data_IF_117386004957
#
_entry.id   IF_117386004957
#
_cell.length_a   1.000
_cell.length_b   1.000
_cell.length_c   1.000
_cell.angle_alpha   90.00
_cell.angle_beta   90.00
_cell.angle_gamma   90.00
#
_symmetry.space_group_name_H-M   'P 1'
#
loop_
_entity.id
_entity.type
_entity.pdbx_description
1 polymer ?
#
# COMPACT_ATOMS: atom_id res chain seq x y z
N UNK A 1 43.83 -25.14 -80.79
CA UNK A 1 42.71 -25.51 -80.49
C UNK A 1 41.74 -24.50 -80.13
N UNK A 2 41.07 -24.17 -80.69
CA UNK A 2 39.41 -23.59 -80.97
C UNK A 2 38.81 -23.12 -79.83
N UNK A 3 38.08 -22.34 -79.97
CA UNK A 3 37.11 -21.27 -79.25
C UNK A 3 36.25 -22.67 -79.50
N UNK A 4 35.23 -22.31 -78.27
CA UNK A 4 33.65 -22.73 -78.32
C UNK A 4 33.21 -21.45 -77.91
N UNK A 5 32.69 -20.93 -78.45
CA UNK A 5 31.05 -20.10 -78.05
C UNK A 5 30.28 -20.91 -77.59
N UNK A 6 29.53 -20.55 -76.41
CA UNK A 6 28.29 -21.05 -75.56
C UNK A 6 27.31 -19.55 -75.96
N UNK A 7 26.55 -20.25 -77.12
CA UNK A 7 25.42 -19.60 -77.73
C UNK A 7 24.64 -18.90 -76.39
N UNK A 8 24.08 -17.68 -76.22
CA UNK A 8 23.56 -17.48 -75.67
C UNK A 8 21.63 -18.06 -75.51
N UNK A 9 21.66 -18.50 -76.50
CA UNK A 9 20.03 -19.53 -77.01
C UNK A 9 20.12 -20.43 -76.28
N UNK A 10 21.11 -21.37 -75.69
CA UNK A 10 21.37 -22.90 -75.51
C UNK A 10 21.19 -23.32 -73.86
N UNK A 11 20.05 -22.25 -72.91
CA UNK A 11 19.86 -22.27 -71.25
C UNK A 11 18.47 -21.82 -71.45
N UNK A 12 17.80 -22.64 -72.68
CA UNK A 12 16.08 -23.00 -72.36
C UNK A 12 16.37 -24.46 -72.22
N UNK A 13 15.98 -24.55 -70.52
CA UNK A 13 15.51 -25.67 -70.31
C UNK A 13 14.94 -25.36 -68.73
N UNK A 14 14.35 -24.81 -68.68
CA UNK A 14 12.94 -25.36 -67.30
C UNK A 14 13.56 -25.95 -66.56
N UNK A 15 14.26 -24.82 -65.61
CA UNK A 15 14.21 -24.86 -63.88
C UNK A 15 13.45 -23.98 -62.98
N UNK A 16 12.58 -23.69 -63.51
CA UNK A 16 11.49 -23.75 -62.52
C UNK A 16 11.03 -22.29 -61.61
N UNK A 17 11.57 -21.22 -62.85
CA UNK A 17 10.76 -19.79 -62.29
C UNK A 17 9.34 -19.34 -62.02
N UNK A 18 8.74 -20.87 -62.27
CA UNK A 18 7.24 -20.55 -61.91
C UNK A 18 7.53 -21.20 -60.45
N UNK A 19 8.61 -22.01 -60.09
CA UNK A 19 8.43 -22.70 -58.58
C UNK A 19 9.52 -21.92 -57.50
N UNK A 20 10.27 -20.90 -58.62
CA UNK A 20 10.95 -19.49 -57.52
C UNK A 20 9.82 -18.93 -57.26
N UNK A 21 8.88 -18.33 -58.33
CA UNK A 21 7.39 -17.25 -58.54
C UNK A 21 6.72 -17.50 -57.44
N UNK A 22 6.33 -18.64 -56.57
CA UNK A 22 5.48 -19.30 -55.92
C UNK A 22 5.71 -19.44 -54.91
N UNK A 23 6.72 -19.77 -53.75
CA UNK A 23 7.15 -19.98 -52.46
C UNK A 23 7.40 -19.16 -51.30
N UNK A 24 7.25 -17.36 -51.53
CA UNK A 24 7.50 -16.54 -50.26
C UNK A 24 6.60 -15.67 -50.86
N UNK A 25 5.66 -16.12 -50.97
CA UNK A 25 4.51 -14.70 -50.52
C UNK A 25 4.73 -14.58 -49.26
N UNK A 26 5.09 -13.54 -48.47
CA UNK A 26 5.29 -13.16 -47.18
C UNK A 26 3.92 -13.15 -46.76
N UNK A 27 3.60 -13.82 -46.02
CA UNK A 27 1.71 -13.47 -45.75
C UNK A 27 2.04 -12.70 -44.79
N UNK A 28 1.37 -11.56 -44.90
CA UNK A 28 1.01 -10.61 -43.71
C UNK A 28 0.87 -10.95 -42.57
N UNK A 29 1.76 -10.49 -41.33
CA UNK A 29 1.69 -11.44 -40.26
C UNK A 29 0.09 -11.20 -39.38
N UNK A 30 -1.02 -10.41 -40.00
CA UNK A 30 -2.24 -10.88 -39.65
C UNK A 30 -3.03 -12.11 -40.53
N UNK A 31 -2.94 -12.22 -41.62
CA UNK A 31 -2.88 -13.84 -42.66
C UNK A 31 -2.32 -14.51 -41.38
N UNK A 32 -1.21 -14.40 -41.03
CA UNK A 32 -0.88 -15.88 -40.19
C UNK A 32 -1.53 -15.98 -38.86
N UNK A 33 -1.80 -15.23 -38.35
CA UNK A 33 -2.40 -14.94 -37.26
C UNK A 33 -3.71 -15.79 -37.33
N UNK A 34 -4.53 -14.93 -38.15
CA UNK A 34 -5.93 -15.44 -38.30
C UNK A 34 -5.78 -16.81 -38.97
N UNK A 35 -4.93 -17.37 -39.83
CA UNK A 35 -4.82 -19.11 -39.89
C UNK A 35 -4.90 -19.34 -38.46
N UNK A 36 -4.16 -19.45 -37.95
CA UNK A 36 -3.52 -19.86 -36.86
C UNK A 36 -4.98 -19.99 -35.61
N UNK A 37 -5.61 -19.08 -36.11
CA UNK A 37 -7.26 -18.97 -34.86
C UNK A 37 -8.11 -19.26 -35.68
N UNK A 38 -7.76 -20.29 -36.53
CA UNK A 38 -8.75 -21.34 -37.59
C UNK A 38 -8.91 -20.70 -39.35
N UNK A 39 -8.45 -19.57 -38.92
CA UNK A 39 -8.97 -18.62 -40.27
C UNK A 39 -10.30 -19.08 -40.37
N UNK A 40 -11.42 -19.04 -41.91
CA UNK A 40 -12.50 -19.54 -42.36
C UNK A 40 -13.31 -20.13 -41.22
N UNK A 41 -13.31 -21.01 -40.56
CA UNK A 41 -13.86 -22.02 -39.79
C UNK A 41 -13.62 -21.37 -38.05
N UNK A 42 -12.62 -20.67 -37.99
CA UNK A 42 -12.53 -20.25 -36.78
C UNK A 42 -13.18 -19.13 -35.88
N UNK A 43 -13.52 -19.67 -34.92
CA UNK A 43 -13.98 -18.43 -34.27
C UNK A 43 -14.56 -16.79 -34.01
N UNK A 44 -13.08 -16.29 -34.69
CA UNK A 44 -13.34 -14.71 -35.03
C UNK A 44 -14.25 -14.56 -36.54
N UNK A 45 -14.77 -15.58 -37.19
CA UNK A 45 -15.76 -15.16 -38.17
C UNK A 45 -14.70 -14.49 -39.51
N UNK A 46 -15.54 -14.27 -40.18
CA UNK A 46 -15.06 -13.72 -41.94
C UNK A 46 -14.81 -12.00 -41.40
N UNK A 47 -13.44 -11.97 -42.21
CA UNK A 47 -13.31 -10.45 -42.30
C UNK A 47 -14.10 -9.92 -42.67
N UNK A 48 -14.19 -8.14 -42.15
CA UNK A 48 -15.23 -7.09 -42.18
C UNK A 48 -14.33 -5.89 -43.33
N UNK A 49 -13.33 -6.30 -43.23
CA UNK A 49 -12.40 -5.02 -43.86
C UNK A 49 -11.13 -5.68 -44.38
N UNK A 50 -10.50 -5.26 -45.73
CA UNK A 50 -9.02 -5.76 -45.72
C UNK A 50 -8.04 -5.04 -44.67
N UNK A 51 -7.16 -5.79 -44.88
CA UNK A 51 -5.86 -5.45 -43.86
C UNK A 51 -5.83 -3.38 -44.27
N UNK A 52 -5.28 -3.06 -43.56
CA UNK A 52 -5.84 -1.03 -43.41
C UNK A 52 -4.69 -1.35 -42.71
N UNK A 53 -3.55 0.08 -43.00
CA UNK A 53 -2.72 0.91 -42.29
C UNK A 53 -3.17 1.48 -41.44
N UNK A 54 -3.04 1.30 -40.13
CA UNK A 54 -3.32 2.01 -38.68
C UNK A 54 -3.18 3.37 -39.37
N UNK A 55 -4.03 4.30 -38.96
CA UNK A 55 -3.76 5.84 -38.95
C UNK A 55 -2.33 6.41 -38.39
N UNK A 56 -2.00 5.54 -37.56
CA UNK A 56 -0.11 6.34 -37.11
C UNK A 56 0.47 6.02 -38.08
N UNK A 57 0.38 5.24 -39.20
CA UNK A 57 1.46 4.80 -40.37
C UNK A 57 2.34 3.73 -39.81
N UNK A 58 2.09 2.65 -38.63
CA UNK A 58 3.21 2.02 -38.32
C UNK A 58 2.87 0.81 -38.35
N UNK A 59 1.82 0.76 -37.66
CA UNK A 59 1.27 -0.95 -37.53
C UNK A 59 -0.56 -1.51 -38.83
N UNK A 60 -0.31 -2.55 -38.76
CA UNK A 60 -1.66 -3.00 -39.92
C UNK A 60 -2.94 -3.50 -39.17
N UNK A 61 -4.47 -3.22 -39.34
CA UNK A 61 -5.25 -4.20 -38.41
C UNK A 61 -5.98 -4.86 -39.16
N UNK A 62 -6.86 -5.76 -39.00
CA UNK A 62 -7.70 -5.81 -40.03
C UNK A 62 -8.83 -6.26 -38.83
N UNK A 63 -10.28 -6.18 -39.52
CA UNK A 63 -11.83 -6.38 -38.46
C UNK A 63 -11.88 -7.44 -38.75
N UNK A 64 -13.03 -7.97 -38.45
CA UNK A 64 -13.32 -9.46 -38.51
C UNK A 64 -14.62 -9.60 -37.64
N UNK A 65 -15.80 -10.26 -38.14
CA UNK A 65 -17.10 -10.15 -37.43
C UNK A 65 -17.14 -10.18 -35.91
N UNK A 66 -16.32 -11.12 -35.30
CA UNK A 66 -15.96 -11.49 -33.60
C UNK A 66 -14.92 -10.61 -33.25
N UNK A 67 -13.96 -10.14 -33.75
CA UNK A 67 -12.92 -9.33 -33.54
C UNK A 67 -12.21 -8.37 -34.29
N UNK A 68 -11.11 -8.46 -34.06
CA UNK A 68 -10.31 -7.40 -34.51
C UNK A 68 -8.39 -8.25 -34.52
N UNK A 69 -7.46 -8.18 -35.44
CA UNK A 69 -6.06 -8.55 -35.56
C UNK A 69 -5.58 -6.96 -35.81
N UNK A 70 -4.45 -6.67 -34.66
CA UNK A 70 -3.70 -5.73 -35.22
C UNK A 70 -2.06 -6.24 -35.00
N UNK A 71 -1.64 -5.35 -35.86
CA UNK A 71 -0.31 -6.04 -36.25
C UNK A 71 0.82 -4.39 -35.62
N UNK A 72 1.63 -4.65 -34.78
CA UNK A 72 2.68 -3.79 -34.90
C UNK A 72 4.21 -4.69 -34.94
N UNK A 73 5.28 -4.10 -35.43
CA UNK A 73 6.87 -4.63 -35.84
C UNK A 73 7.56 -4.86 -34.65
N UNK A 74 6.80 -4.01 -33.76
CA UNK A 74 7.86 -4.24 -32.04
C UNK A 74 6.48 -5.60 -31.01
N UNK A 75 5.58 -6.00 -31.93
CA UNK A 75 4.85 -6.62 -30.80
C UNK A 75 4.22 -7.56 -31.69
N UNK A 76 4.34 -7.69 -32.79
CA UNK A 76 3.34 -8.93 -33.56
C UNK A 76 2.07 -8.82 -34.08
N UNK A 77 1.52 -10.04 -34.23
CA UNK A 77 -0.18 -9.93 -34.45
C UNK A 77 -0.52 -10.59 -33.32
N UNK A 78 -2.06 -9.77 -32.80
CA UNK A 78 -2.39 -10.19 -31.63
C UNK A 78 -4.04 -9.88 -32.16
N UNK A 79 -4.73 -10.78 -31.46
CA UNK A 79 -6.37 -10.73 -31.47
C UNK A 79 -6.73 -9.50 -30.35
N UNK A 80 -7.68 -8.97 -30.26
CA UNK A 80 -8.69 -8.11 -29.58
C UNK A 80 -10.34 -8.49 -29.86
N UNK A 81 -11.14 -8.91 -28.74
CA UNK A 81 -12.29 -9.03 -29.38
C UNK A 81 -13.54 -8.71 -27.65
N UNK A 82 -14.34 -8.55 -28.05
CA UNK A 82 -15.83 -8.71 -27.26
C UNK A 82 -15.61 -7.32 -26.62
N UNK A 83 -15.96 -7.57 -25.13
CA UNK A 83 -15.71 -6.09 -24.46
C UNK A 83 -14.42 -5.44 -24.16
N UNK A 84 -13.41 -6.37 -24.24
CA UNK A 84 -11.82 -5.64 -24.16
C UNK A 84 -11.94 -4.79 -25.53
N UNK A 85 -12.33 -5.59 -26.79
CA UNK A 85 -11.85 -4.63 -27.90
C UNK A 85 -13.12 -3.62 -27.79
N UNK A 86 -14.04 -3.48 -27.32
CA UNK A 86 -15.32 -2.45 -27.44
C UNK A 86 -14.68 -1.35 -26.19
N UNK A 87 -14.11 -1.38 -25.27
CA UNK A 87 -13.50 -0.81 -24.54
C UNK A 87 -12.28 -0.09 -25.17
N UNK A 88 -10.93 -0.73 -25.37
CA UNK A 88 -10.04 -0.34 -26.29
C UNK A 88 -10.23 0.63 -27.67
N UNK A 89 -11.45 0.56 -28.36
CA UNK A 89 -12.08 0.91 -29.37
C UNK A 89 -12.92 2.44 -28.78
N UNK A 90 -13.54 2.28 -27.88
CA UNK A 90 -13.86 3.89 -27.19
C UNK A 90 -12.61 4.66 -26.64
N UNK A 91 -11.80 4.19 -26.76
CA UNK A 91 -10.16 4.81 -26.04
C UNK A 91 -9.87 5.51 -27.50
N UNK A 92 -10.28 4.86 -28.45
CA UNK A 92 -9.75 5.66 -29.68
C UNK A 92 -8.54 4.66 -29.99
N UNK A 93 -8.64 3.08 -29.85
CA UNK A 93 -7.84 2.20 -30.47
C UNK A 93 -6.30 2.82 -30.18
N UNK A 94 -5.42 2.02 -31.15
CA UNK A 94 -3.92 1.93 -31.05
C UNK A 94 -3.47 3.49 -31.23
N UNK A 95 -4.21 4.58 -30.92
CA UNK A 95 -4.30 5.70 -30.98
C UNK A 95 -3.97 6.13 -29.76
N UNK A 96 -4.77 5.55 -28.79
CA UNK A 96 -5.06 5.67 -27.74
C UNK A 96 -3.61 5.68 -26.73
N UNK A 97 -3.71 6.14 -25.68
CA UNK A 97 -2.22 5.50 -24.43
C UNK A 97 -1.96 4.73 -24.51
N UNK A 98 -2.69 3.39 -24.51
CA UNK A 98 -2.47 1.89 -24.55
C UNK A 98 -2.07 1.84 -25.59
N UNK A 99 -2.00 2.26 -26.87
CA UNK A 99 -1.06 1.64 -27.90
C UNK A 99 -1.30 0.27 -28.81
N UNK A 100 -0.57 -0.12 -29.32
CA UNK A 100 -1.01 -1.42 -29.80
C UNK A 100 -1.33 -2.95 -28.46
N UNK A 101 -1.81 -4.16 -29.36
CA UNK A 101 -1.60 -5.04 -28.03
C UNK A 101 -0.88 -5.90 -28.10
N UNK A 102 -0.22 -6.46 -26.78
CA UNK A 102 1.06 -7.49 -26.73
C UNK A 102 0.58 -8.62 -26.64
N UNK A 103 -0.58 -9.11 -26.41
CA UNK A 103 -1.35 -10.39 -26.11
C UNK A 103 -2.53 -10.51 -26.86
N UNK A 104 -2.58 -11.95 -27.25
CA UNK A 104 -4.27 -12.06 -27.47
C UNK A 104 -4.84 -11.64 -26.25
N UNK A 105 -6.43 -12.09 -26.35
CA UNK A 105 -7.22 -12.13 -25.33
C UNK A 105 -7.26 -13.37 -24.64
N UNK A 106 -6.87 -13.25 -23.23
CA UNK A 106 -6.43 -14.60 -22.63
C UNK A 106 -6.92 -14.67 -21.42
N UNK A 107 -7.57 -16.01 -21.28
CA UNK A 107 -8.62 -15.98 -19.72
C UNK A 107 -7.19 -15.87 -18.69
N UNK A 108 -8.02 -15.56 -17.75
CA UNK A 108 -7.00 -14.76 -16.56
C UNK A 108 -6.47 -16.12 -15.66
N UNK A 109 -5.12 -15.67 -15.42
CA UNK A 109 -5.13 -17.01 -14.17
C UNK A 109 -5.72 -17.24 -12.92
N UNK A 110 -6.78 -16.83 -12.66
CA UNK A 110 -7.72 -17.06 -11.44
C UNK A 110 -8.84 -17.91 -12.24
N UNK A 111 -9.13 -18.05 -13.42
CA UNK A 111 -10.29 -18.67 -14.69
C UNK A 111 -11.38 -17.88 -14.64
N UNK A 112 -11.85 -16.73 -14.22
CA UNK A 112 -12.40 -15.82 -14.19
C UNK A 112 -13.01 -14.67 -15.42
N UNK A 113 -11.84 -13.94 -15.41
CA UNK A 113 -11.91 -13.10 -16.30
C UNK A 113 -11.21 -12.87 -17.81
N UNK A 114 -11.04 -12.32 -18.47
CA UNK A 114 -10.44 -11.91 -19.55
C UNK A 114 -9.70 -11.02 -19.69
N UNK A 115 -8.57 -10.52 -20.42
CA UNK A 115 -7.29 -9.91 -20.51
C UNK A 115 -6.34 -9.39 -22.00
N UNK A 116 -6.36 -8.17 -22.03
CA UNK A 116 -5.01 -7.78 -23.25
C UNK A 116 -4.17 -7.09 -22.31
N UNK A 117 -3.00 -7.43 -22.33
CA UNK A 117 -1.85 -6.40 -22.60
C UNK A 117 -1.59 -5.59 -23.62
N UNK A 118 -1.74 -4.27 -23.41
CA UNK A 118 -0.95 -3.06 -24.34
C UNK A 118 0.44 -3.10 -24.02
N UNK A 119 1.00 -1.76 -24.89
CA UNK A 119 2.04 -1.21 -24.81
C UNK A 119 1.93 -0.23 -23.50
N UNK A 120 1.07 0.53 -23.61
CA UNK A 120 0.63 1.83 -22.31
C UNK A 120 -0.12 0.58 -21.28
N UNK A 121 -0.74 -0.10 -21.14
CA UNK A 121 -1.53 -0.82 -20.05
C UNK A 121 -1.83 -1.86 -20.37
N UNK A 122 -3.23 -2.48 -19.47
CA UNK A 122 -4.30 -3.21 -19.72
C UNK A 122 -5.17 -3.39 -19.61
N UNK A 123 -6.25 -3.77 -20.87
CA UNK A 123 -7.47 -4.16 -20.27
C UNK A 123 -8.30 -5.37 -19.85
N UNK A 124 -9.03 -5.29 -18.48
CA UNK A 124 -9.76 -6.58 -17.66
C UNK A 124 -10.53 -6.31 -17.45
N UNK A 125 -11.00 -7.67 -18.23
CA UNK A 125 -13.00 -7.90 -18.27
C UNK A 125 -13.17 -9.01 -16.96
N UNK A 126 -14.23 -8.72 -16.50
CA UNK A 126 -14.95 -10.11 -15.62
C UNK A 126 -16.26 -10.10 -15.69
N UNK A 127 -16.87 -10.68 -15.79
CA UNK A 127 -18.79 -11.01 -15.73
C UNK A 127 -19.22 -10.32 -15.04
N UNK A 128 -18.93 -10.16 -13.75
CA UNK A 128 -19.07 -8.97 -12.40
C UNK A 128 -18.89 -7.58 -12.41
N UNK A 129 -17.90 -7.31 -13.40
CA UNK A 129 -17.32 -5.66 -13.75
C UNK A 129 -17.33 -5.33 -14.94
N UNK A 130 -16.68 -5.95 -15.92
CA UNK A 130 -17.37 -5.55 -17.24
C UNK A 130 -15.41 -5.58 -17.50
N UNK A 131 -15.70 -4.45 -18.90
CA UNK A 131 -14.18 -4.10 -19.14
C UNK A 131 -13.32 -2.60 -18.83
N UNK A 132 -12.49 -3.04 -18.03
CA UNK A 132 -11.73 -1.53 -17.41
C UNK A 132 -10.32 -1.82 -17.34
N UNK A 133 -9.57 -0.55 -18.40
CA UNK A 133 -8.57 -0.28 -18.42
C UNK A 133 -7.29 0.11 -16.52
N UNK A 134 -6.33 -0.40 -16.68
CA UNK A 134 -5.28 -0.20 -15.66
C UNK A 134 -4.12 0.61 -16.20
N UNK A 135 -3.22 1.21 -15.97
CA UNK A 135 -2.31 1.77 -16.97
C UNK A 135 -1.14 2.69 -15.88
N UNK A 136 0.33 2.74 -16.69
CA UNK A 136 1.17 3.58 -15.87
C UNK A 136 1.64 2.81 -14.59
N UNK A 137 1.66 3.96 -13.60
CA UNK A 137 2.19 3.36 -12.09
C UNK A 137 1.24 2.10 -11.04
N UNK A 138 0.11 2.83 -11.67
CA UNK A 138 -1.13 1.89 -10.86
C UNK A 138 -1.42 0.67 -11.49
N UNK A 139 -1.14 0.46 -12.87
CA UNK A 139 -0.73 -0.93 -13.22
C UNK A 139 0.57 -1.19 -12.64
N UNK A 140 1.54 -1.00 -12.36
CA UNK A 140 2.76 -1.42 -12.17
C UNK A 140 2.42 -1.81 -10.05
N UNK A 141 1.69 -1.37 -9.60
CA UNK A 141 1.37 -1.61 -8.44
C UNK A 141 0.61 -2.85 -8.39
N UNK A 142 -0.51 -2.76 -8.99
CA UNK A 142 -1.46 -4.09 -9.44
C UNK A 142 -0.81 -5.54 -9.21
N UNK A 143 0.33 -4.97 -10.83
CA UNK A 143 1.30 -6.30 -11.18
C UNK A 143 2.17 -6.48 -9.80
N UNK A 144 2.23 -5.67 -8.98
CA UNK A 144 3.70 -6.33 -7.70
C UNK A 144 2.42 -6.50 -6.31
N UNK A 145 1.14 -6.32 -6.59
CA UNK A 145 0.28 -7.35 -5.75
C UNK A 145 -0.33 -8.72 -6.39
N UNK A 146 0.18 -9.15 -7.68
CA UNK A 146 -0.39 -10.45 -7.62
C UNK A 146 -1.72 -10.40 -9.15
N UNK A 147 -1.86 -9.24 -9.28
CA UNK A 147 -2.97 -8.53 -10.03
C UNK A 147 -4.09 -9.32 -10.06
N UNK A 148 -5.13 -9.51 -10.89
CA UNK A 148 -6.40 -9.87 -10.01
C UNK A 148 -6.52 -10.86 -9.40
N UNK A 149 -5.29 -12.15 -9.19
CA UNK A 149 -5.15 -12.99 -7.97
C UNK A 149 -5.05 -12.10 -6.64
N UNK A 150 -4.60 -10.82 -6.60
CA UNK A 150 -4.54 -10.28 -5.72
C UNK A 150 -5.88 -10.07 -4.76
N UNK A 151 -5.95 -9.79 -3.62
CA UNK A 151 -7.16 -9.30 -2.68
C UNK A 151 -8.10 -7.94 -3.60
N UNK A 152 -7.51 -7.82 -4.49
CA UNK A 152 -7.50 -6.39 -5.05
C UNK A 152 -9.01 -7.03 -6.33
N UNK A 153 -8.92 -7.98 -6.79
CA UNK A 153 -9.57 -8.81 -7.38
C UNK A 153 -9.78 -7.54 -8.79
N UNK A 154 -10.58 -7.81 -9.69
CA UNK A 154 -10.67 -7.02 -10.67
C UNK A 154 -11.01 -5.19 -10.48
N UNK A 155 -11.04 -4.37 -11.89
CA UNK A 155 -10.83 -3.28 -11.72
C UNK A 155 -11.95 -2.94 -12.21
N UNK A 156 -13.12 -1.98 -11.38
CA UNK A 156 -13.94 -1.26 -11.76
C UNK A 156 -14.68 -0.65 -12.35
N UNK A 157 -13.63 0.57 -12.32
CA UNK A 157 -12.95 2.23 -13.43
C UNK A 157 -12.10 2.00 -14.45
N UNK A 158 -11.76 2.76 -15.28
CA UNK A 158 -10.77 3.24 -15.47
C UNK A 158 -9.70 3.95 -14.88
N UNK A 159 -8.40 3.97 -15.58
CA UNK A 159 -7.95 5.03 -14.56
C UNK A 159 -8.16 6.58 -14.93
N UNK A 160 -8.88 7.23 -14.03
CA UNK A 160 -9.12 7.99 -13.59
C UNK A 160 -8.51 9.28 -13.09
N UNK A 161 -8.77 10.68 -13.71
CA UNK A 161 -8.06 11.67 -12.76
C UNK A 161 -8.88 12.18 -11.74
N UNK A 162 -8.18 12.49 -10.31
CA UNK A 162 -9.24 12.55 -9.06
C UNK A 162 -9.20 13.54 -9.12
N UNK A 163 -10.94 14.33 -8.40
CA UNK A 163 -11.71 15.06 -8.26
C UNK A 163 -10.92 16.43 -8.44
N UNK A 164 -9.96 16.51 -7.80
CA UNK A 164 -9.03 17.86 -6.94
C UNK A 164 -8.32 18.02 -8.19
N UNK A 165 -7.82 17.23 -9.32
CA UNK A 165 -7.06 16.93 -10.75
C UNK A 165 -5.24 16.86 -9.93
N UNK A 166 -5.17 16.36 -9.00
CA UNK A 166 -3.70 16.42 -8.70
C UNK A 166 -2.97 14.89 -8.87
N UNK A 167 -4.10 14.00 -8.60
CA UNK A 167 -3.83 12.25 -8.32
C UNK A 167 -4.32 11.67 -9.66
N UNK A 168 -3.93 10.12 -10.01
CA UNK A 168 -4.84 9.29 -10.62
C UNK A 168 -5.24 8.30 -10.12
N UNK A 169 -6.57 7.31 -10.20
CA UNK A 169 -7.01 6.49 -9.53
C UNK A 169 -7.45 5.19 -10.12
N UNK A 170 -7.53 3.98 -9.61
CA UNK A 170 -8.61 3.18 -10.29
C UNK A 170 -9.51 2.08 -9.01
N UNK A 171 -10.35 2.35 -8.91
CA UNK A 171 -11.13 0.98 -7.52
C UNK A 171 -11.10 -0.36 -8.32
N UNK A 172 -11.25 -1.03 -7.52
CA UNK A 172 -11.11 -2.49 -7.68
C UNK A 172 -12.32 -2.84 -6.34
N UNK A 173 -12.54 -4.55 -6.78
CA UNK A 173 -13.46 -5.41 -6.07
C UNK A 173 -13.06 -5.18 -4.55
N UNK A 174 -11.60 -4.96 -4.55
CA UNK A 174 -11.64 -5.34 -2.80
C UNK A 174 -10.87 -3.93 -2.46
N UNK A 175 -10.17 -3.07 -3.48
CA UNK A 175 -9.65 -1.69 -2.79
C UNK A 175 -9.23 -0.86 -3.63
N UNK A 176 -8.38 0.11 -3.67
CA UNK A 176 -8.24 0.88 -4.83
C UNK A 176 -6.55 1.25 -4.66
N UNK A 177 -6.58 1.90 -5.62
CA UNK A 177 -5.22 2.02 -5.86
C UNK A 177 -5.29 3.50 -6.26
N UNK A 178 -4.27 4.44 -5.53
CA UNK A 178 -4.53 6.03 -5.75
C UNK A 178 -2.50 6.26 -6.35
N UNK A 179 -2.55 7.15 -7.33
CA UNK A 179 -1.41 7.68 -7.07
C UNK A 179 -1.02 9.46 -7.57
N UNK A 180 0.02 9.85 -6.67
CA UNK A 180 0.34 11.28 -7.04
C UNK A 180 1.87 11.03 -7.45
N UNK A 181 2.53 12.40 -8.21
CA UNK A 181 4.07 12.61 -8.04
C UNK A 181 4.45 12.94 -7.59
N UNK A 182 3.91 12.73 -5.72
CA UNK A 182 4.57 12.77 -4.13
C UNK A 182 4.46 11.42 -4.01
N UNK A 183 3.53 10.96 -4.24
CA UNK A 183 3.36 9.83 -3.25
C UNK A 183 3.47 8.43 -3.79
N UNK A 184 3.41 8.16 -5.15
CA UNK A 184 3.36 6.97 -5.96
C UNK A 184 2.03 6.09 -5.68
N UNK A 185 2.08 5.23 -6.20
CA UNK A 185 1.38 4.27 -6.47
C UNK A 185 0.78 3.46 -5.29
N UNK A 186 -0.31 3.64 -4.40
CA UNK A 186 -0.66 3.42 -3.04
C UNK A 186 -1.81 2.59 -3.21
N UNK A 187 -1.82 1.47 -2.25
CA UNK A 187 -3.30 0.89 -2.04
C UNK A 187 -4.12 1.42 -0.77
N UNK A 188 -5.64 1.44 -0.74
CA UNK A 188 -6.33 1.44 0.48
C UNK A 188 -7.48 0.37 0.02
N UNK A 189 -8.08 -0.04 0.93
CA UNK A 189 -8.99 -0.85 1.33
C UNK A 189 -9.42 -1.15 2.70
N UNK A 190 -10.77 -2.03 2.68
CA UNK A 190 -11.58 -2.03 3.98
C UNK A 190 -12.26 -1.03 4.09
N UNK A 191 -11.91 -1.40 6.01
CA UNK A 191 -12.79 -0.30 6.40
C UNK A 191 -12.00 0.88 6.68
N UNK A 192 -10.89 1.14 6.56
CA UNK A 192 -9.88 2.02 6.26
C UNK A 192 -10.41 2.82 5.18
N UNK A 193 -10.23 2.04 3.79
CA UNK A 193 -10.59 3.16 2.60
C UNK A 193 -12.27 3.23 2.59
N UNK A 194 -13.50 2.26 3.29
CA UNK A 194 -14.53 2.91 3.39
C UNK A 194 -14.73 4.18 4.48
N UNK A 195 -13.93 4.18 5.42
CA UNK A 195 -14.20 5.48 6.35
C UNK A 195 -13.06 6.79 5.22
N UNK A 196 -12.14 6.54 4.75
CA UNK A 196 -11.35 7.73 3.87
C UNK A 196 -13.02 7.78 2.53
N UNK A 197 -13.23 7.37 2.50
CA UNK A 197 -14.67 7.47 1.03
C UNK A 197 -15.35 8.54 1.76
N UNK A 198 -15.86 8.23 3.55
CA UNK A 198 -17.11 9.07 3.61
C UNK A 198 -16.86 9.96 4.21
N UNK A 199 -15.50 10.44 4.73
CA UNK A 199 -14.86 11.64 4.76
C UNK A 199 -14.65 12.49 3.45
N UNK A 200 -14.52 11.71 2.67
CA UNK A 200 -14.15 12.64 1.27
C UNK A 200 -12.86 12.31 -0.03
N UNK A 201 -12.24 11.20 0.59
CA UNK A 201 -11.75 10.50 -0.15
C UNK A 201 -10.10 11.68 -0.45
N UNK A 202 -9.72 12.00 -1.07
CA UNK A 202 -8.61 12.40 -1.57
C UNK A 202 -8.60 14.43 -1.16
N UNK A 203 -9.84 14.49 -1.18
CA UNK A 203 -10.36 15.80 -0.54
C UNK A 203 -10.08 16.23 0.60
N UNK A 204 -10.38 15.14 1.42
CA UNK A 204 -10.36 15.49 2.93
C UNK A 204 -9.01 15.83 3.85
N UNK A 205 -9.96 16.23 4.97
CA UNK A 205 -8.71 16.49 5.45
C UNK A 205 -7.28 15.67 5.87
N UNK A 206 -7.48 14.23 5.72
CA UNK A 206 -6.09 13.33 5.28
C UNK A 206 -5.64 13.66 3.82
N UNK A 207 -5.95 14.13 2.57
CA UNK A 207 -5.22 13.71 1.52
C UNK A 207 -4.87 12.73 0.44
N UNK A 208 -3.96 12.34 0.34
CA UNK A 208 -3.88 11.10 -0.52
C UNK A 208 -3.03 10.04 0.10
N UNK A 209 -3.15 9.16 0.09
CA UNK A 209 -2.48 8.26 1.06
C UNK A 209 -1.13 8.10 0.33
N UNK A 210 0.20 7.65 1.58
CA UNK A 210 1.20 7.65 1.41
C UNK A 210 2.04 6.63 1.66
N UNK A 211 1.06 5.67 2.14
CA UNK A 211 1.14 3.81 2.25
C UNK A 211 0.64 3.10 1.92
N UNK A 212 0.68 1.75 1.48
CA UNK A 212 -0.13 0.98 1.86
C UNK A 212 -1.03 0.41 3.07
N UNK A 213 -2.28 -0.28 3.47
CA UNK A 213 -2.38 -0.75 4.56
C UNK A 213 -1.41 -1.39 4.88
N UNK A 214 -0.51 -1.19 6.01
CA UNK A 214 0.12 -1.72 7.03
C UNK A 214 -0.37 -2.52 8.34
N UNK A 215 0.18 -3.62 8.80
CA UNK A 215 -0.35 -3.86 9.85
C UNK A 215 0.04 -3.07 11.06
N UNK A 216 -0.30 -2.98 12.35
CA UNK A 216 0.02 -2.66 13.32
C UNK A 216 0.71 -3.31 14.00
N UNK A 217 1.53 -2.99 15.68
CA UNK A 217 2.36 -3.28 16.46
C UNK A 217 1.74 -4.78 17.05
N UNK A 218 1.96 -5.69 17.12
CA UNK A 218 1.27 -7.26 18.28
C UNK A 218 0.32 -7.68 16.64
N UNK A 219 -0.21 -6.87 15.32
CA UNK A 219 -0.71 -7.20 14.57
C UNK A 219 -2.41 -7.17 14.65
N UNK A 220 -2.82 -6.79 15.52
CA UNK A 220 -4.02 -6.58 15.84
C UNK A 220 -4.86 -5.94 15.32
N UNK A 221 -4.45 -4.94 14.44
CA UNK A 221 -5.14 -3.66 13.48
C UNK A 221 -4.31 -3.61 12.57
N UNK A 222 -5.05 -2.65 11.74
CA UNK A 222 -4.09 -2.05 10.26
C UNK A 222 -4.16 -0.52 10.43
N UNK A 223 -3.56 0.01 10.00
CA UNK A 223 -3.02 1.54 9.61
C UNK A 223 -2.85 1.66 8.10
N UNK A 224 -3.52 2.67 7.63
CA UNK A 224 -2.82 3.65 6.05
C UNK A 224 -1.75 5.15 6.87
N UNK A 225 -1.30 5.61 6.05
CA UNK A 225 -0.73 6.46 6.19
C UNK A 225 -1.48 7.80 4.75
N UNK A 226 -1.62 9.24 5.08
CA UNK A 226 -1.78 9.90 4.57
C UNK A 226 -1.16 10.90 4.32
N UNK A 227 -1.11 12.05 3.37
CA UNK A 227 -0.12 12.93 3.62
C UNK A 227 -0.84 14.19 4.91
N UNK A 228 -1.70 13.69 5.55
CA UNK A 228 -1.72 14.41 6.90
C UNK A 228 -2.45 13.95 7.89
N UNK A 229 -2.09 13.11 7.78
CA UNK A 229 -2.62 12.15 8.93
C UNK A 229 -2.55 10.21 8.74
N UNK A 230 -3.18 9.44 9.38
CA UNK A 230 -3.16 8.09 9.44
C UNK A 230 -5.00 7.87 9.63
N UNK A 231 -5.49 7.10 8.71
CA UNK A 231 -6.14 5.95 9.54
C UNK A 231 -6.23 4.87 10.15
N UNK A 232 -6.30 4.35 11.37
CA UNK A 232 -6.14 3.25 12.07
C UNK A 232 -7.50 2.69 12.28
N UNK A 233 -7.35 1.51 12.16
CA UNK A 233 -8.27 0.04 12.22
C UNK A 233 -8.22 -1.04 13.87
N UNK A 234 -8.88 -1.17 14.62
CA UNK A 234 -8.74 -2.56 15.40
C UNK A 234 -10.32 -3.17 15.17
N UNK A 235 -10.43 -4.15 15.48
CA UNK A 235 -11.79 -5.19 16.05
C UNK A 235 -12.24 -3.93 17.64
N UNK A 236 -11.41 -3.71 18.46
CA UNK A 236 -12.02 -3.24 19.55
C UNK A 236 -12.16 -1.45 19.18
N UNK A 237 -11.15 -0.63 18.74
CA UNK A 237 -11.76 0.37 18.71
C UNK A 237 -11.85 1.26 17.58
N UNK A 238 -12.53 -0.02 16.09
CA UNK A 238 -12.80 1.14 15.53
C UNK A 238 -11.89 1.68 14.26
N UNK A 239 -12.32 2.32 13.61
CA UNK A 239 -12.03 3.11 12.66
C UNK A 239 -11.56 4.54 13.20
N UNK A 240 -10.32 5.23 13.32
CA UNK A 240 -9.94 6.31 13.65
C UNK A 240 -9.32 6.89 13.23
N UNK A 241 -9.55 8.16 12.74
CA UNK A 241 -8.83 9.17 12.11
C UNK A 241 -7.24 9.32 13.23
N UNK A 242 -6.13 9.66 12.58
CA UNK A 242 -5.35 10.50 13.63
C UNK A 242 -4.23 10.62 12.88
N UNK A 243 -4.61 12.42 13.28
CA UNK A 243 -3.68 13.92 13.07
C UNK A 243 -2.37 14.31 13.77
N UNK A 244 -2.58 13.90 14.90
CA UNK A 244 -1.71 13.83 16.30
C UNK A 244 -0.44 12.78 15.85
N UNK A 245 0.80 12.95 16.11
CA UNK A 245 1.45 11.79 16.89
C UNK A 245 2.67 12.07 17.83
N UNK A 246 2.75 11.00 18.75
CA UNK A 246 4.15 11.01 19.66
C UNK A 246 5.07 10.28 18.92
N UNK A 247 6.61 10.67 19.28
CA UNK A 247 7.71 9.61 18.48
C UNK A 247 7.92 8.92 20.04
N UNK A 248 8.64 7.46 19.95
CA UNK A 248 8.76 6.89 21.25
C UNK A 248 10.18 6.09 20.96
N UNK A 249 11.15 6.41 21.62
CA UNK A 249 12.30 5.86 21.58
C UNK A 249 12.09 4.66 23.38
N UNK A 250 12.75 3.89 22.90
CA UNK A 250 13.06 2.58 23.99
C UNK A 250 14.20 2.29 24.28
N UNK A 251 14.57 2.26 25.54
CA UNK A 251 15.92 1.92 25.88
C UNK A 251 15.75 1.19 26.75
N UNK A 252 16.42 0.09 26.40
CA UNK A 252 16.37 -1.06 27.72
C UNK A 252 17.46 -1.60 27.99
N UNK A 253 17.40 -1.67 29.51
CA UNK A 253 18.74 -2.28 30.87
C UNK A 253 18.29 -3.99 31.25
N UNK A 254 16.54 -4.25 30.97
CA UNK A 254 15.78 -5.41 31.13
C UNK A 254 14.91 -5.71 30.38
N UNK A 255 15.01 -6.96 29.75
CA UNK A 255 13.81 -7.57 29.22
C UNK A 255 12.60 -7.70 29.52
N UNK A 256 11.45 -6.60 28.89
CA UNK A 256 9.90 -7.00 29.40
C UNK A 256 9.68 -8.43 29.50
N UNK A 257 9.25 -8.87 30.65
CA UNK A 257 8.74 -10.21 30.95
C UNK A 257 7.55 -10.51 31.05
N UNK A 258 6.45 -9.40 31.39
CA UNK A 258 5.14 -10.14 31.33
C UNK A 258 4.48 -9.84 29.50
N UNK A 259 5.05 -9.14 29.21
CA UNK A 259 4.26 -9.07 28.01
C UNK A 259 5.79 -8.25 27.05
N UNK A 260 5.49 -8.48 25.57
CA UNK A 260 6.82 -7.94 24.74
C UNK A 260 6.45 -6.53 24.54
N UNK A 261 7.44 -5.81 23.92
CA UNK A 261 7.40 -4.25 23.36
C UNK A 261 6.10 -4.37 22.29
N UNK A 262 6.18 -5.17 21.86
CA UNK A 262 4.98 -5.46 20.49
C UNK A 262 3.43 -4.99 21.20
N UNK A 263 3.60 -6.04 22.29
CA UNK A 263 1.97 -6.06 22.90
C UNK A 263 2.05 -5.22 23.34
N UNK A 264 2.91 -3.92 24.14
CA UNK A 264 2.49 -2.78 24.81
C UNK A 264 2.52 -1.88 23.97
N UNK A 265 2.69 -1.43 22.77
CA UNK A 265 2.75 -0.58 22.13
C UNK A 265 1.42 -0.60 21.48
N UNK A 266 1.05 -2.19 21.00
CA UNK A 266 -0.28 -2.40 20.57
C UNK A 266 -1.17 -2.00 21.30
N UNK A 267 -1.07 -2.38 22.81
CA UNK A 267 -2.20 -1.50 23.44
C UNK A 267 -2.23 -0.32 23.91
N UNK A 268 -0.48 0.59 23.71
CA UNK A 268 -1.16 1.91 23.95
C UNK A 268 -1.72 2.67 22.49
N UNK A 269 -1.19 2.23 21.57
CA UNK A 269 -1.92 2.75 20.32
C UNK A 269 -3.45 2.00 20.06
N UNK A 270 -3.87 1.01 20.44
CA UNK A 270 -4.93 0.85 20.62
C UNK A 270 -5.64 1.95 21.27
N UNK A 271 -5.82 2.39 22.30
CA UNK A 271 -6.23 3.56 23.75
C UNK A 271 -6.13 4.21 22.56
N UNK A 272 -4.69 4.90 22.57
CA UNK A 272 -4.88 6.48 22.18
C UNK A 272 -5.08 6.57 20.62
N UNK A 273 -5.82 6.09 20.00
CA UNK A 273 -6.18 6.42 18.92
C UNK A 273 -7.46 6.71 19.04
N UNK A 274 -8.17 6.34 20.09
CA UNK A 274 -9.81 7.52 20.38
C UNK A 274 -9.26 8.37 20.74
N UNK A 275 -8.02 9.34 21.03
CA UNK A 275 -7.14 10.19 20.78
C UNK A 275 -7.00 11.09 19.81
N UNK A 276 -6.84 10.54 18.54
CA UNK A 276 -6.48 10.50 17.72
C UNK A 276 -4.81 10.89 17.75
N UNK A 277 -4.59 9.76 18.43
CA UNK A 277 -2.89 10.09 18.54
C UNK A 277 -2.13 8.87 17.53
N UNK A 278 -1.28 9.15 16.91
CA UNK A 278 -0.30 7.82 16.28
C UNK A 278 0.67 7.86 17.38
N UNK A 279 1.35 6.59 17.36
CA UNK A 279 2.34 6.28 18.47
C UNK A 279 3.49 5.99 17.19
N UNK A 280 4.55 6.66 17.14
CA UNK A 280 5.62 6.02 16.40
C UNK A 280 6.81 5.52 17.15
N UNK A 281 6.75 3.98 17.23
CA UNK A 281 7.99 3.63 17.87
C UNK A 281 9.09 4.34 16.97
N UNK A 282 10.24 4.59 17.08
CA UNK A 282 11.51 5.25 16.21
C UNK A 282 12.70 4.41 16.61
N UNK A 283 13.24 4.16 18.08
CA UNK A 283 14.32 3.19 18.25
C UNK A 283 14.32 2.43 19.09
N UNK A 284 15.47 1.25 19.17
CA UNK A 284 15.54 0.75 20.17
C UNK A 284 16.73 0.71 20.59
N UNK A 285 17.25 0.86 22.04
CA UNK A 285 18.69 0.34 22.30
C UNK A 285 18.51 -0.26 23.69
N UNK A 286 19.77 -0.97 23.67
CA UNK A 286 20.16 -1.78 24.90
C UNK A 286 21.05 -0.59 25.77
N UNK A 287 21.01 -0.84 26.61
CA UNK A 287 21.89 -0.29 27.63
C UNK A 287 21.96 -1.18 28.37
N UNK A 288 23.50 -1.16 29.30
CA UNK A 288 24.28 -1.68 30.30
C UNK A 288 24.58 -1.01 31.52
N UNK A 289 23.78 -0.52 32.27
CA UNK A 289 23.89 0.54 33.35
C UNK A 289 23.43 -0.61 34.73
N UNK A 290 24.01 -1.52 35.17
CA UNK A 290 23.63 -2.86 35.78
C UNK A 290 23.32 -1.77 37.53
N UNK A 291 23.99 -0.90 37.82
CA UNK A 291 23.55 0.09 38.91
C UNK A 291 22.10 0.47 39.07
N UNK A 292 21.43 0.79 38.17
CA UNK A 292 20.38 1.17 37.12
C UNK A 292 19.46 0.30 36.88
N UNK A 293 19.48 -1.02 36.89
CA UNK A 293 18.29 -2.10 37.11
C UNK A 293 17.26 -2.00 37.79
N UNK A 294 17.78 -1.54 39.09
CA UNK A 294 16.75 -0.99 39.95
C UNK A 294 16.49 0.36 40.49
N UNK A 295 15.90 1.30 39.83
CA UNK A 295 16.08 2.12 39.67
C UNK A 295 14.91 3.49 40.85
N UNK A 296 15.87 4.02 42.00
CA UNK A 296 15.21 4.70 42.96
C UNK A 296 13.95 6.27 42.17
N UNK A 297 12.61 6.36 41.98
CA UNK A 297 11.96 6.93 41.43
C UNK A 297 11.31 7.64 42.78
N UNK A 298 11.82 8.34 43.91
CA UNK A 298 11.33 8.92 44.92
C UNK A 298 9.53 8.38 44.83
N UNK A 299 8.75 9.69 45.43
CA UNK A 299 7.58 9.14 45.47
C UNK A 299 6.51 9.79 44.22
N UNK A 300 7.82 9.98 42.59
CA UNK A 300 7.40 9.79 41.65
C UNK A 300 5.93 10.69 41.34
N UNK A 301 6.86 11.60 42.16
CA UNK A 301 5.66 13.21 41.50
C UNK A 301 6.45 14.02 40.19
N UNK A 302 5.52 14.06 39.38
CA UNK A 302 5.61 14.95 38.45
C UNK A 302 6.76 16.30 38.36
N UNK A 303 7.88 16.75 37.79
CA UNK A 303 8.63 17.45 38.07
C UNK A 303 9.92 17.48 38.92
N UNK A 304 9.33 16.24 39.80
CA UNK A 304 10.64 16.20 41.12
C UNK A 304 11.29 14.83 40.49
N UNK A 305 12.53 14.35 40.43
CA UNK A 305 13.62 13.55 39.72
C UNK A 305 14.64 12.94 40.85
N UNK A 306 15.19 11.88 40.89
CA UNK A 306 16.17 11.23 41.56
C UNK A 306 17.56 11.56 41.37
N UNK A 307 18.58 11.32 42.18
CA UNK A 307 20.17 10.98 41.18
C UNK A 307 19.86 10.36 39.89
N UNK A 308 19.57 8.80 40.19
CA UNK A 308 19.23 7.77 39.53
C UNK A 308 18.43 8.02 38.55
N UNK A 309 17.34 8.52 38.39
CA UNK A 309 16.74 9.27 37.22
C UNK A 309 17.17 10.34 36.57
N UNK A 310 17.81 11.02 37.37
CA UNK A 310 18.85 12.01 36.21
C UNK A 310 19.68 11.23 35.52
N UNK A 311 20.55 10.51 35.96
CA UNK A 311 21.47 9.68 35.33
C UNK A 311 21.23 9.02 34.10
N UNK A 312 20.19 7.87 34.64
CA UNK A 312 19.24 6.89 33.28
C UNK A 312 19.17 7.68 32.03
N UNK A 313 18.23 8.96 32.55
CA UNK A 313 17.66 10.03 31.40
C UNK A 313 18.36 10.87 30.78
N UNK A 314 19.77 11.02 31.51
CA UNK A 314 20.93 11.21 30.42
C UNK A 314 21.48 10.56 29.52
N UNK A 315 21.12 9.04 29.53
CA UNK A 315 21.34 8.04 28.52
C UNK A 315 20.03 8.45 27.21
N UNK A 316 20.07 9.32 26.98
CA UNK A 316 18.70 9.47 25.91
C UNK A 316 19.23 9.60 24.56
N UNK A 317 20.03 9.72 23.99
CA UNK A 317 21.39 9.18 22.50
C UNK A 317 20.06 8.86 21.77
N UNK A 318 20.66 9.62 20.64
CA UNK A 318 19.69 9.60 19.46
C UNK A 318 18.53 10.07 19.01
N UNK A 319 18.24 11.52 19.51
CA UNK A 319 16.99 12.04 19.78
C UNK A 319 16.20 13.56 19.30
N UNK A 320 15.05 13.84 19.26
CA UNK A 320 14.95 15.63 18.87
C UNK A 320 14.47 15.48 20.22
N UNK A 321 14.17 17.17 20.60
CA UNK A 321 13.60 17.22 21.75
C UNK A 321 13.08 16.87 22.58
N UNK A 322 11.91 16.98 21.60
CA UNK A 322 10.61 16.73 22.01
C UNK A 322 9.80 15.33 22.04
N UNK A 323 10.87 14.37 21.37
CA UNK A 323 10.77 12.54 21.48
C UNK A 323 10.37 12.06 23.05
N UNK A 324 9.58 11.09 22.84
CA UNK A 324 9.21 10.32 24.41
C UNK A 324 10.28 9.63 24.07
N UNK A 325 10.87 8.90 26.03
CA UNK A 325 11.27 7.75 26.11
C UNK A 325 11.23 6.73 26.77
N UNK A 326 11.21 5.68 26.61
CA UNK A 326 10.81 4.85 28.10
C UNK A 326 11.85 3.93 28.12
N UNK A 327 12.61 3.76 29.16
CA UNK A 327 13.43 2.84 30.30
C UNK A 327 12.74 1.79 30.76
N UNK A 328 13.38 0.42 30.37
CA UNK A 328 12.86 -0.93 30.69
C UNK A 328 13.51 -1.14 31.83
N UNK A 329 13.44 -1.26 33.28
CA UNK A 329 14.29 -1.65 34.37
C UNK A 329 13.80 -2.84 34.88
N UNK A 330 14.35 -3.55 35.92
CA UNK A 330 14.26 -5.13 36.46
C UNK A 330 13.05 -4.44 37.53
N UNK A 331 13.16 -3.13 38.79
CA UNK A 331 11.95 -2.70 39.55
C UNK A 331 12.71 -1.06 39.65
N UNK A 332 11.33 -0.46 40.53
CA UNK A 332 12.06 0.69 40.96
C UNK A 332 11.27 0.60 42.55
N UNK A 333 12.35 1.61 43.05
CA UNK A 333 12.34 2.41 44.34
C UNK A 333 11.70 2.95 44.95
N UNK A 334 10.82 3.32 45.75
CA UNK A 334 9.38 2.35 46.08
C UNK A 334 9.26 1.74 44.90
N UNK A 335 8.62 0.42 45.32
CA UNK A 335 8.07 -0.40 44.09
C UNK A 335 6.84 0.19 43.57
N UNK A 336 6.73 0.68 42.30
CA UNK A 336 5.75 0.63 41.27
C UNK A 336 5.99 0.23 39.95
N UNK A 337 5.51 0.34 39.32
CA UNK A 337 5.08 -0.54 38.05
C UNK A 337 5.97 0.24 36.66
N UNK A 338 5.65 1.57 36.85
CA UNK A 338 6.54 2.93 36.09
C UNK A 338 6.27 3.98 36.81
N UNK A 339 7.18 4.91 36.21
CA UNK A 339 7.40 6.56 36.48
C UNK A 339 7.34 7.04 35.95
N UNK A 340 6.37 8.48 35.43
CA UNK A 340 6.50 8.89 34.47
C UNK A 340 7.22 10.39 34.97
N UNK A 341 7.53 10.50 36.25
CA UNK A 341 8.70 11.58 36.94
C UNK A 341 9.74 11.61 35.85
N UNK A 342 10.31 12.61 35.29
CA UNK A 342 11.25 13.05 34.39
C UNK A 342 11.97 14.61 34.14
N UNK A 343 12.92 15.11 33.88
CA UNK A 343 14.08 15.76 34.07
C UNK A 343 13.41 16.66 32.84
N UNK A 344 13.67 18.23 33.73
CA UNK A 344 13.04 19.13 32.28
C UNK A 344 14.00 18.88 31.05
N UNK A 345 13.04 18.92 30.18
CA UNK A 345 13.09 18.84 28.18
C UNK A 345 14.00 17.13 28.03
N UNK A 346 13.69 16.53 29.15
CA UNK A 346 13.38 15.10 28.69
C UNK A 346 12.40 14.13 29.24
N UNK A 347 11.47 14.59 27.89
CA UNK A 347 10.17 13.86 28.23
C UNK A 347 10.41 12.10 28.01
N UNK A 348 9.63 11.59 29.11
CA UNK A 348 9.81 9.94 29.58
C UNK A 348 9.02 9.69 30.87
N UNK A 349 9.56 8.14 30.71
CA UNK A 349 8.82 7.05 31.94
C UNK A 349 10.02 6.25 32.13
N UNK A 350 10.25 5.62 33.07
CA UNK A 350 10.54 4.41 33.64
C UNK A 350 9.02 3.02 33.40
N UNK A 351 9.44 2.24 32.93
CA UNK A 351 8.76 1.00 33.13
C UNK A 351 9.48 -0.35 33.74
N UNK A 352 8.93 -1.06 34.34
CA UNK A 352 9.38 -2.15 35.21
C UNK A 352 8.97 -3.52 34.39
N UNK A 353 10.06 -4.32 33.77
CA UNK A 353 9.78 -5.14 32.98
C UNK A 353 9.18 -6.23 33.55
N UNK A 354 8.13 -6.54 34.64
CA UNK A 354 7.14 -7.01 35.03
C UNK A 354 5.61 -6.30 34.55
N UNK A 355 5.58 -5.04 34.03
CA UNK A 355 4.73 -4.11 34.50
C UNK A 355 3.28 -4.92 33.23
N UNK A 356 2.60 -4.57 33.37
CA UNK A 356 0.70 -4.92 32.50
C UNK A 356 1.07 -4.22 31.63
N UNK A 357 0.22 -4.70 30.14
CA UNK A 357 0.47 -4.28 29.10
C UNK A 357 -0.19 -2.86 28.67
N UNK A 358 -0.47 -2.36 29.70
CA UNK A 358 -1.72 -0.91 29.91
C UNK A 358 -0.33 0.32 30.22
N UNK A 359 0.75 -0.10 31.48
CA UNK A 359 1.57 0.58 31.74
C UNK A 359 2.34 1.68 30.84
N UNK A 360 2.33 0.65 29.87
CA UNK A 360 3.26 1.98 29.16
C UNK A 360 2.55 3.21 28.65
N UNK A 361 1.23 3.10 27.92
CA UNK A 361 0.36 3.82 27.74
C UNK A 361 0.16 4.88 29.26
N UNK A 362 -0.06 4.61 29.82
CA UNK A 362 -0.46 5.21 31.17
C UNK A 362 0.68 6.15 31.44
N UNK A 363 1.82 5.77 31.59
CA UNK A 363 2.95 6.27 32.12
C UNK A 363 3.22 7.58 31.19
N UNK A 364 3.33 7.42 29.83
CA UNK A 364 3.16 8.29 28.56
C UNK A 364 1.78 9.62 28.96
N UNK A 365 0.86 8.46 29.34
CA UNK A 365 -0.28 9.56 29.62
C UNK A 365 0.10 11.02 30.38
N UNK A 366 0.51 10.77 31.88
CA UNK A 366 1.10 11.41 32.67
C UNK A 366 1.81 12.61 31.48
N UNK A 367 2.98 11.96 30.88
CA UNK A 367 4.15 12.89 30.79
C UNK A 367 2.83 13.90 29.20
N UNK A 368 1.85 13.57 29.36
CA UNK A 368 0.96 14.35 28.15
C UNK A 368 0.39 15.05 28.98
N UNK A 369 -0.16 15.59 30.31
CA UNK A 369 -0.79 15.88 31.61
C UNK A 369 -1.70 15.44 31.78
N UNK A 370 -1.88 14.18 31.86
CA UNK A 370 -2.95 13.19 32.13
C UNK A 370 -2.62 12.95 33.91
N UNK A 371 -3.67 12.97 34.64
CA UNK A 371 -3.69 12.73 35.94
C UNK A 371 -4.35 11.60 36.59
N UNK A 372 -4.36 10.93 37.77
CA UNK A 372 -4.66 9.39 37.89
C UNK A 372 -6.22 10.04 38.05
N UNK A 373 -7.58 9.04 38.22
CA UNK A 373 -8.39 8.50 38.13
C UNK A 373 -8.89 7.50 39.16
N UNK A 374 -10.11 7.65 39.98
CA UNK A 374 -10.37 6.44 40.57
C UNK A 374 -11.41 5.75 39.88
N UNK A 375 -11.06 5.23 38.88
CA UNK A 375 -11.83 4.13 38.22
C UNK A 375 -10.92 3.51 37.11
N UNK A 376 -11.25 2.01 37.17
CA UNK A 376 -11.04 0.76 36.92
C UNK A 376 -11.01 0.41 35.12
N UNK A 377 -12.15 1.39 34.66
CA UNK A 377 -12.58 0.96 33.39
C UNK A 377 -11.17 2.02 32.69
N UNK A 378 -10.99 2.80 33.35
CA UNK A 378 -10.06 4.13 32.08
C UNK A 378 -8.42 3.98 32.93
N UNK A 379 -7.51 4.13 31.65
CA UNK A 379 -6.62 4.11 31.67
C UNK A 379 -5.42 4.48 32.65
N UNK A 380 -5.61 5.93 32.78
CA UNK A 380 -5.52 6.82 34.02
C UNK A 380 -5.41 6.05 35.74
N UNK A 381 -5.97 4.58 35.79
CA UNK A 381 -7.04 4.54 36.93
C UNK A 381 -5.26 4.42 38.10
N UNK A 382 -5.99 5.03 39.56
CA UNK A 382 -4.93 5.51 40.08
C UNK A 382 -4.94 3.74 41.41
N UNK A 383 -5.62 3.20 41.07
CA UNK A 383 -5.16 1.62 41.54
C UNK A 383 -4.77 0.61 40.88
N UNK A 384 -3.77 1.24 40.07
CA UNK A 384 -2.53 0.12 39.26
C UNK A 384 -3.57 -0.45 37.35
N UNK A 385 -2.41 -0.47 36.62
CA UNK A 385 -2.63 -0.94 35.46
C UNK A 385 -3.56 -1.97 35.25
N UNK A 386 -2.70 -3.17 36.40
CA UNK A 386 -3.16 -4.61 36.71
C UNK A 386 -4.39 -4.76 36.69
N UNK A 387 -5.23 -3.81 37.61
CA UNK A 387 -6.79 -3.92 38.07
C UNK A 387 -7.58 -3.44 37.06
N UNK A 388 -7.32 -3.08 35.55
CA UNK A 388 -7.72 -2.51 34.63
C UNK A 388 -9.45 -3.36 33.84
N UNK A 389 -10.19 -2.96 34.48
CA UNK A 389 -11.41 -4.03 34.40
C UNK A 389 -12.47 -3.83 32.92
N UNK A 390 -12.04 -2.70 32.24
CA UNK A 390 -12.29 -2.85 30.75
C UNK A 390 -11.20 -2.69 29.70
N UNK A 391 -10.79 -3.80 29.41
CA UNK A 391 -9.80 -4.01 28.29
C UNK A 391 -10.23 -3.73 26.31
N UNK A 392 -9.82 -3.02 25.94
CA UNK A 392 -9.00 -1.76 26.28
C UNK A 392 -9.62 -0.84 27.09
N UNK A 393 -8.81 -0.36 28.01
CA UNK A 393 -9.54 0.85 29.02
C UNK A 393 -9.70 1.79 28.35
N UNK A 394 -10.53 2.37 28.29
CA UNK A 394 -11.24 4.34 27.96
C UNK A 394 -10.63 5.56 28.15
N UNK A 395 -10.67 6.44 27.37
CA UNK A 395 -10.12 7.70 27.69
C UNK A 395 -10.90 8.39 27.42
N UNK A 396 -11.45 9.67 28.17
CA UNK A 396 -12.72 10.29 27.91
C UNK A 396 -12.09 11.68 27.12
N UNK A 397 -13.16 12.35 26.82
CA UNK A 397 -13.05 13.40 25.69
C UNK A 397 -11.97 14.31 26.56
N UNK A 398 -12.26 14.82 27.87
CA UNK A 398 -11.69 15.80 28.37
C UNK A 398 -10.08 15.19 28.63
N UNK A 399 -9.32 14.21 28.60
CA UNK A 399 -8.16 13.31 28.54
C UNK A 399 -7.72 13.27 27.02
N UNK A 400 -8.78 12.97 26.57
CA UNK A 400 -8.17 12.96 24.71
C UNK A 400 -7.81 14.65 24.47
N UNK A 401 -7.96 15.22 24.69
CA UNK A 401 -8.39 16.78 24.70
C UNK A 401 -6.83 17.46 24.93
N UNK A 402 -6.63 16.96 26.45
CA UNK A 402 -5.24 17.30 27.09
C UNK A 402 -4.49 16.64 26.28
N UNK A 403 -3.97 15.21 26.09
CA UNK A 403 -3.28 14.51 25.20
C UNK A 403 -2.78 15.32 24.09
N UNK A 404 -3.70 15.44 23.29
CA UNK A 404 -3.51 16.30 22.13
C UNK A 404 -3.24 17.64 21.55
N UNK A 405 -3.73 18.55 23.39
CA UNK A 405 -2.81 19.50 23.27
C UNK A 405 -1.07 19.85 24.02
N UNK A 406 -0.75 18.46 24.69
CA UNK A 406 0.36 18.57 24.88
C UNK A 406 1.56 18.93 23.54
N UNK A 407 2.47 19.61 23.59
CA UNK A 407 3.51 20.09 23.21
C UNK A 407 4.45 19.07 22.61
N UNK A 408 4.12 17.86 23.09
CA UNK A 408 4.73 16.51 22.83
C UNK A 408 3.94 15.54 21.83
N UNK A 409 2.91 16.41 21.64
CA UNK A 409 2.01 15.88 20.69
C UNK A 409 1.61 16.68 19.13
N UNK A 410 2.42 16.22 18.16
CA UNK A 410 2.79 17.11 16.79
C UNK A 410 1.92 16.66 15.42
N UNK A 411 1.74 17.18 15.34
CA UNK A 411 0.79 17.47 13.68
C UNK A 411 1.16 16.33 12.84
N UNK A 412 0.89 15.95 11.91
CA UNK A 412 1.08 14.61 10.77
C UNK A 412 1.34 15.44 9.30
#
# INVERSE_FOLDING_TARGET
>A
MSKLKIDPNLVRTELNLELLQNLQTFQHPITLKYQALGGPGGWLGPNTTPINKCPDGVGSYQHYANGSIYYHPSTGAHEVHGLIRARWQSLGWERSFLGYPLTDESVCPDGVGRYNHFQGGSIYWSPSTGAWEVHGLIRAKYSSMGWERSFLGYPLTNESVCPDGVGRYNHFQGGSIYWTPSTGAQEVHGLIRQHWASIGWERSVLGYPTSDELAVFGGTGRISHFQRGSIFWSSTAGVRVLRERVRVHVKILETPSSFTLNQQFAAMQEVWAVSGIRVDWVTTENLNLPTLNDVDVGGCFMGQTTAEQNSLFGNRNFMSGNDLVVYYVRSTVPGYNGCAAHPAGRPGCVVVRSASRWTLGHEFGHVLGLSHVSNNDRLMTGLGTFNITNPPPDLTAAESTTMRNSALSTPL
#
